data_IF_703144562268
#
_entry.id   IF_703144562268
#
_cell.length_a   1.000
_cell.length_b   1.000
_cell.length_c   1.000
_cell.angle_alpha   90.00
_cell.angle_beta   90.00
_cell.angle_gamma   90.00
#
_symmetry.space_group_name_H-M   'P 1'
#
loop_
_entity.id
_entity.type
_entity.pdbx_description
1 polymer ?
#
# COMPACT_ATOMS: atom_id res chain seq x y z
N UNK A 1 11.57 22.64 20.57
CA UNK A 1 12.45 21.19 21.12
C UNK A 1 13.32 21.86 22.11
N UNK A 2 13.56 21.09 23.12
CA UNK A 2 14.14 21.56 24.35
C UNK A 2 15.79 21.39 23.67
N UNK A 3 15.81 19.93 23.04
CA UNK A 3 17.60 20.01 22.63
C UNK A 3 16.95 19.74 20.81
N UNK A 4 17.32 20.64 20.33
CA UNK A 4 17.55 20.67 18.49
C UNK A 4 18.51 19.64 18.34
N UNK A 5 18.02 18.87 17.34
CA UNK A 5 19.02 17.92 16.53
C UNK A 5 19.98 19.11 16.16
N UNK A 6 21.42 18.51 16.36
CA UNK A 6 22.74 19.33 15.43
C UNK A 6 22.64 19.03 13.94
N UNK A 7 22.22 18.05 13.27
CA UNK A 7 22.42 18.09 12.40
C UNK A 7 21.37 19.07 11.50
N UNK A 8 19.90 19.24 11.98
CA UNK A 8 18.86 19.47 11.86
C UNK A 8 18.28 20.27 12.63
N UNK A 9 18.87 21.85 13.05
CA UNK A 9 18.22 22.33 14.10
C UNK A 9 16.77 22.68 13.80
N UNK A 10 16.29 22.86 12.52
CA UNK A 10 14.65 22.84 12.70
C UNK A 10 13.94 21.73 12.45
N UNK A 11 14.25 20.78 12.88
CA UNK A 11 13.51 19.28 12.39
C UNK A 11 12.39 19.29 13.85
N UNK A 12 11.33 19.03 13.48
CA UNK A 12 10.23 19.14 14.38
C UNK A 12 9.61 17.49 13.97
N UNK A 13 9.69 16.94 15.18
CA UNK A 13 9.20 15.69 15.17
C UNK A 13 7.45 15.26 15.24
N UNK A 14 7.00 14.41 14.47
CA UNK A 14 5.41 14.58 14.17
C UNK A 14 4.85 14.22 15.22
N UNK A 15 5.28 13.39 16.10
CA UNK A 15 4.83 12.94 17.13
C UNK A 15 4.63 14.39 18.33
N UNK A 16 6.02 15.32 18.86
CA UNK A 16 5.81 15.87 19.63
C UNK A 16 4.98 17.31 19.19
N UNK A 17 4.97 17.47 17.44
CA UNK A 17 3.77 18.39 16.99
C UNK A 17 2.64 18.13 17.63
N UNK A 18 2.01 16.34 17.29
CA UNK A 18 0.37 16.28 17.16
C UNK A 18 0.39 16.43 18.77
N UNK A 19 1.15 15.78 19.69
CA UNK A 19 0.85 16.21 21.49
C UNK A 19 0.80 17.74 21.40
N UNK A 20 1.33 18.46 21.07
CA UNK A 20 1.46 20.00 21.43
C UNK A 20 0.14 20.49 20.97
N UNK A 21 0.06 20.33 19.01
CA UNK A 21 -1.81 20.67 18.83
C UNK A 21 -2.73 19.93 19.43
N UNK A 22 -2.79 18.74 20.08
CA UNK A 22 -3.53 17.78 20.85
C UNK A 22 -4.28 18.49 21.88
N UNK A 23 -2.82 18.98 22.74
CA UNK A 23 -3.21 19.84 24.29
C UNK A 23 -3.75 21.25 23.84
N UNK A 24 -3.45 21.86 22.73
CA UNK A 24 -4.49 23.24 22.92
C UNK A 24 -5.81 23.24 22.01
N UNK A 25 -5.87 22.01 21.26
CA UNK A 25 -7.46 21.88 21.01
C UNK A 25 -8.24 21.26 22.55
N UNK A 26 -7.84 20.81 23.42
CA UNK A 26 -8.12 19.85 24.76
C UNK A 26 -7.89 21.18 25.37
N UNK A 27 -6.90 22.21 25.37
CA UNK A 27 -7.79 23.57 26.04
C UNK A 27 -8.31 24.67 25.39
N UNK A 28 -9.14 24.55 24.23
CA UNK A 28 -9.39 25.45 23.93
C UNK A 28 -10.95 25.10 23.61
N UNK A 29 -12.03 25.77 24.63
CA UNK A 29 -13.64 25.50 24.85
C UNK A 29 -14.57 25.46 22.97
N UNK A 30 -13.52 26.16 22.13
CA UNK A 30 -14.60 26.34 20.92
C UNK A 30 -13.71 25.23 19.88
N UNK A 31 -12.84 24.31 20.34
CA UNK A 31 -12.94 23.20 19.65
C UNK A 31 -13.98 22.20 19.08
N UNK A 32 -13.62 21.79 17.86
CA UNK A 32 -14.85 21.23 17.40
C UNK A 32 -14.18 19.92 17.26
N UNK A 33 -15.46 19.02 16.62
CA UNK A 33 -15.12 17.62 16.05
C UNK A 33 -15.16 17.22 14.59
N UNK A 34 -14.49 16.95 14.09
CA UNK A 34 -14.33 15.93 12.33
C UNK A 34 -14.23 15.15 12.58
N UNK A 35 -14.64 13.79 10.95
CA UNK A 35 -14.18 13.21 11.03
C UNK A 35 -13.69 12.78 9.31
N UNK A 36 -12.54 12.17 8.96
CA UNK A 36 -12.15 11.84 8.09
C UNK A 36 -12.13 10.53 7.06
N UNK A 37 -12.86 10.35 6.82
CA UNK A 37 -13.15 8.88 6.05
C UNK A 37 -12.27 9.13 4.35
N UNK A 38 -11.99 7.73 4.65
CA UNK A 38 -10.99 7.02 3.17
C UNK A 38 -11.95 6.00 3.03
N UNK A 39 -12.70 5.89 1.18
CA UNK A 39 -13.02 5.08 0.80
C UNK A 39 -12.07 4.34 -0.22
N UNK A 40 -12.00 3.33 -0.57
CA UNK A 40 -11.31 2.49 -1.68
C UNK A 40 -12.58 2.24 -2.89
N UNK A 41 -12.39 2.13 -4.12
CA UNK A 41 -12.85 1.36 -5.26
C UNK A 41 -13.97 0.41 -4.60
N UNK A 42 -13.44 -0.83 -4.00
CA UNK A 42 -14.05 -1.86 -3.54
C UNK A 42 -14.89 -1.74 -2.57
N UNK A 43 -15.55 -0.36 -1.98
CA UNK A 43 -16.27 0.05 -0.80
C UNK A 43 -15.60 -0.15 0.85
N UNK A 44 -14.35 -0.22 0.68
CA UNK A 44 -13.70 -0.59 2.16
C UNK A 44 -13.38 1.27 2.54
N UNK A 45 -14.19 1.27 4.10
CA UNK A 45 -14.14 2.45 4.17
C UNK A 45 -12.85 2.55 5.62
N UNK A 46 -11.95 3.36 5.93
CA UNK A 46 -11.03 3.84 6.78
C UNK A 46 -11.61 5.03 7.47
N UNK A 47 -12.26 4.97 8.98
CA UNK A 47 -12.98 6.46 9.41
C UNK A 47 -11.27 6.94 10.25
N UNK A 48 -11.47 8.11 10.66
CA UNK A 48 -10.48 8.57 11.50
C UNK A 48 -11.07 10.19 12.37
N UNK A 49 -11.55 9.77 13.52
CA UNK A 49 -11.98 10.74 14.37
C UNK A 49 -10.86 12.10 14.68
N UNK A 50 -11.05 12.95 14.68
CA UNK A 50 -10.44 14.37 15.35
C UNK A 50 -11.13 15.38 15.99
N UNK A 51 -9.98 15.77 16.20
CA UNK A 51 -10.70 17.57 16.94
C UNK A 51 -9.86 18.44 16.37
N UNK A 52 -10.13 19.81 15.92
CA UNK A 52 -9.45 21.22 15.48
C UNK A 52 -10.14 22.35 16.37
N UNK A 53 -8.85 23.05 16.23
CA UNK A 53 -9.28 24.42 16.59
C UNK A 53 -10.36 25.11 16.31
N UNK A 54 -10.89 26.35 16.68
CA UNK A 54 -11.27 27.31 15.83
C UNK A 54 -10.75 27.55 14.54
N UNK A 55 -11.61 27.43 13.18
CA UNK A 55 -10.78 27.99 12.27
C UNK A 55 -10.73 29.45 11.82
N UNK A 56 -9.96 30.11 12.50
CA UNK A 56 -9.18 31.04 12.42
C UNK A 56 -7.89 31.73 12.91
N UNK A 57 -7.44 32.56 12.28
CA UNK A 57 -5.87 33.55 12.51
C UNK A 57 -5.41 32.28 11.99
N UNK A 58 -4.55 32.30 13.24
CA UNK A 58 -2.91 31.57 12.98
C UNK A 58 -3.28 30.03 12.85
N UNK A 59 -4.77 29.85 13.60
CA UNK A 59 -5.18 28.16 14.03
C UNK A 59 -5.26 27.39 12.38
N UNK A 60 -5.86 27.98 11.05
CA UNK A 60 -5.80 27.86 10.14
C UNK A 60 -5.15 26.72 9.60
N UNK A 61 -3.74 27.56 9.55
CA UNK A 61 -2.50 26.79 8.98
C UNK A 61 -1.69 25.49 10.23
N UNK A 62 -2.67 25.78 11.78
CA UNK A 62 -2.32 24.53 12.46
C UNK A 62 -2.99 22.92 11.89
N UNK A 63 -4.87 24.14 11.97
CA UNK A 63 -5.96 22.67 11.58
C UNK A 63 -5.57 22.23 10.48
N UNK A 64 -5.01 22.54 8.75
CA UNK A 64 -4.66 22.03 7.84
C UNK A 64 -3.62 21.46 8.02
N UNK A 65 -2.47 21.75 8.89
CA UNK A 65 -1.33 20.99 9.07
C UNK A 65 -1.61 19.29 9.69
N UNK A 66 -2.25 19.48 10.45
CA UNK A 66 -2.66 18.47 11.19
C UNK A 66 -3.40 17.33 10.43
N UNK A 67 -4.67 18.11 9.93
CA UNK A 67 -5.71 17.01 8.63
C UNK A 67 -5.02 16.57 7.58
N UNK A 68 -3.69 17.61 7.11
CA UNK A 68 -3.19 16.63 6.05
C UNK A 68 -2.91 16.00 6.05
N UNK A 69 -1.81 15.71 7.30
CA UNK A 69 -0.90 14.41 7.81
C UNK A 69 -1.87 13.16 8.07
N UNK A 70 -3.03 13.64 8.64
CA UNK A 70 -4.02 12.87 8.61
C UNK A 70 -4.42 11.79 7.54
N UNK A 71 -4.35 12.47 6.45
CA UNK A 71 -4.82 12.64 5.10
C UNK A 71 -3.61 11.97 4.26
N UNK A 72 -2.66 11.70 4.53
CA UNK A 72 -1.66 11.59 4.10
C UNK A 72 -1.06 10.51 4.57
N UNK A 73 -1.13 10.23 6.13
CA UNK A 73 -1.12 8.87 6.86
C UNK A 73 -1.98 7.81 5.77
N UNK A 74 -3.30 8.30 6.09
CA UNK A 74 -4.76 7.44 5.56
C UNK A 74 -4.49 6.92 4.14
N UNK A 75 -3.91 7.83 3.22
CA UNK A 75 -3.66 7.24 2.06
C UNK A 75 -2.53 6.52 1.92
N UNK A 76 -1.37 7.14 2.27
CA UNK A 76 0.06 5.41 2.03
C UNK A 76 0.08 4.76 2.71
N UNK A 77 -0.64 4.76 4.15
CA UNK A 77 -1.25 3.30 4.34
C UNK A 77 -2.13 2.31 4.01
N UNK A 78 -3.69 3.14 4.11
CA UNK A 78 -5.02 2.41 3.33
C UNK A 78 -5.01 2.41 2.00
N UNK A 79 -4.65 3.18 1.33
CA UNK A 79 -5.13 3.60 -0.27
C UNK A 79 -6.19 3.68 0.03
N UNK A 80 -6.78 4.97 -1.54
CA UNK A 80 -8.05 4.84 -1.71
C UNK A 80 -8.62 6.04 -2.94
N UNK A 81 -9.68 6.57 -3.15
CA UNK A 81 -9.77 7.59 -4.03
C UNK A 81 -10.60 8.56 -3.66
N UNK A 82 -11.54 8.26 -2.40
CA UNK A 82 -12.78 9.39 -2.12
C UNK A 82 -12.36 9.06 -0.72
N UNK A 83 -12.05 10.69 -0.70
CA UNK A 83 -11.92 11.34 0.59
C UNK A 83 -13.31 12.55 1.05
N UNK A 84 -13.56 12.07 2.89
CA UNK A 84 -14.47 12.90 3.06
C UNK A 84 -14.01 13.22 4.14
N UNK A 85 -14.56 14.17 4.33
CA UNK A 85 -14.46 15.68 6.30
C UNK A 85 -15.63 15.93 5.99
N UNK A 86 -16.08 15.18 7.29
CA UNK A 86 -17.03 16.10 7.54
C UNK A 86 -16.95 16.64 9.48
N UNK A 87 -17.65 17.57 9.51
CA UNK A 87 -17.87 18.61 10.49
C UNK A 87 -16.66 20.08 10.48
N UNK A 88 -16.53 19.86 8.56
CA UNK A 88 -16.13 21.02 8.57
C UNK A 88 -15.32 21.59 7.57
N UNK A 89 -16.62 22.32 6.11
CA UNK A 89 -16.38 22.92 4.90
C UNK A 89 -15.05 22.99 4.60
N UNK A 90 -14.90 24.06 4.98
CA UNK A 90 -13.01 25.26 4.74
C UNK A 90 -12.13 24.05 4.69
N UNK A 91 -12.21 23.16 5.70
CA UNK A 91 -11.06 22.35 5.92
C UNK A 91 -10.87 21.08 4.11
N UNK A 92 -11.86 20.70 4.50
CA UNK A 92 -12.34 20.03 3.26
C UNK A 92 -12.03 20.45 2.07
N UNK A 93 -13.04 21.83 1.65
CA UNK A 93 -11.87 22.63 0.70
C UNK A 93 -10.48 22.67 0.41
N UNK A 94 -10.18 23.16 1.69
CA UNK A 94 -8.54 23.50 1.23
C UNK A 94 -7.16 22.29 0.92
N UNK A 95 -8.43 20.66 1.31
CA UNK A 95 -7.78 19.84 1.22
C UNK A 95 -8.18 19.07 -0.21
N UNK A 96 -9.14 19.99 -0.47
CA UNK A 96 -9.50 19.23 -2.07
C UNK A 96 -8.28 20.14 -3.16
N UNK A 97 -8.07 21.36 -2.73
CA UNK A 97 -7.27 22.34 -3.39
C UNK A 97 -5.68 21.32 -3.42
N UNK A 98 -4.81 21.51 -2.20
CA UNK A 98 -3.83 20.31 -1.89
C UNK A 98 -3.78 19.05 -2.90
N UNK A 99 -4.72 18.26 -2.75
CA UNK A 99 -5.05 17.12 -3.35
C UNK A 99 -5.59 17.07 -4.84
N UNK A 100 -5.56 18.40 -5.54
CA UNK A 100 -5.64 18.51 -6.95
C UNK A 100 -4.63 17.74 -7.70
N UNK A 101 -4.63 17.84 -9.04
CA UNK A 101 -4.11 17.38 -10.08
C UNK A 101 -2.63 18.49 -10.76
N UNK A 102 -3.19 20.21 -10.07
CA UNK A 102 -1.73 20.79 -10.06
C UNK A 102 -1.64 21.27 -8.34
N UNK A 103 -2.55 20.95 -7.61
CA UNK A 103 -1.70 21.01 -6.14
C UNK A 103 -0.69 20.75 -5.32
N UNK A 104 -0.03 21.07 -4.24
CA UNK A 104 0.84 20.67 -3.26
C UNK A 104 1.16 19.41 -3.54
N UNK A 105 0.10 18.21 -3.26
CA UNK A 105 -0.24 16.74 -3.34
C UNK A 105 -0.61 16.09 -4.63
N UNK A 106 0.01 16.95 -5.85
CA UNK A 106 0.00 15.89 -7.12
C UNK A 106 0.27 14.76 -7.37
N UNK A 107 1.27 14.37 -7.00
CA UNK A 107 2.47 13.53 -6.37
C UNK A 107 1.88 11.94 -5.62
N UNK A 108 1.31 12.49 -4.71
CA UNK A 108 0.38 11.54 -3.56
C UNK A 108 -0.97 11.26 -4.72
N UNK A 109 -1.80 11.94 -5.37
CA UNK A 109 -2.79 11.79 -5.83
C UNK A 109 -1.87 10.69 -6.83
N UNK A 110 -1.05 10.99 -8.08
CA UNK A 110 -0.86 10.39 -9.18
C UNK A 110 -0.41 9.08 -8.47
N UNK A 111 0.37 9.01 -7.77
CA UNK A 111 0.99 7.50 -6.79
C UNK A 111 -0.42 6.70 -6.70
N UNK A 112 -1.11 7.33 -4.99
CA UNK A 112 -1.92 6.70 -5.11
C UNK A 112 -3.27 6.41 -5.95
N UNK A 113 -3.88 7.41 -6.46
CA UNK A 113 -5.13 7.01 -6.62
C UNK A 113 -5.10 6.89 -8.28
N UNK A 114 -4.58 7.65 -8.97
CA UNK A 114 -4.66 7.29 -10.40
C UNK A 114 -3.93 6.03 -10.78
N UNK A 115 -2.42 5.36 -10.19
CA UNK A 115 -1.85 4.38 -10.49
C UNK A 115 -2.06 3.35 -9.89
N UNK A 116 -2.17 3.78 -8.57
CA UNK A 116 -2.86 2.30 -7.36
C UNK A 116 -4.41 1.82 -7.79
N UNK A 117 -5.24 2.75 -7.62
CA UNK A 117 -6.48 2.57 -7.87
C UNK A 117 -7.21 2.74 -9.20
N UNK A 118 -6.76 2.94 -10.22
CA UNK A 118 -6.89 3.45 -11.50
C UNK A 118 -8.08 4.72 -11.31
N UNK A 119 -8.45 5.43 -10.42
CA UNK A 119 -9.23 6.63 -10.46
C UNK A 119 -8.50 7.56 -10.03
N UNK A 120 -9.67 8.76 -10.12
CA UNK A 120 -9.08 9.98 -9.39
C UNK A 120 -9.69 10.25 -8.06
N UNK A 121 -8.84 11.37 -7.56
CA UNK A 121 -9.26 11.60 -6.26
C UNK A 121 -10.24 12.78 -5.76
N UNK A 122 -11.32 11.84 -5.28
CA UNK A 122 -12.42 13.67 -4.90
C UNK A 122 -12.26 13.23 -3.27
N UNK A 123 -12.27 14.72 -3.25
CA UNK A 123 -12.78 15.38 -1.81
C UNK A 123 -13.71 15.96 -1.54
N UNK A 124 -14.41 15.80 -0.21
CA UNK A 124 -16.08 16.56 -0.44
C UNK A 124 -16.12 16.91 0.69
N UNK A 125 -17.11 17.67 1.47
CA UNK A 125 -17.44 17.85 2.56
C UNK A 125 -18.73 17.01 3.02
N UNK A 126 -19.44 17.02 4.36
CA UNK A 126 -20.61 16.47 4.57
C UNK A 126 -20.80 17.02 6.26
N UNK A 127 -22.36 17.08 7.17
CA UNK A 127 -22.35 17.03 8.48
C UNK A 127 -21.39 15.66 9.00
N UNK A 128 -21.34 15.80 10.04
CA UNK A 128 -20.15 14.86 10.99
C UNK A 128 -20.79 13.77 11.20
N UNK A 129 -22.14 13.41 11.08
CA UNK A 129 -22.85 12.29 11.41
C UNK A 129 -23.31 11.87 9.70
N UNK A 130 -22.89 12.00 9.03
CA UNK A 130 -22.96 11.73 7.29
C UNK A 130 -22.02 11.06 7.33
N UNK A 131 -20.88 11.05 7.88
CA UNK A 131 -19.65 10.74 7.33
C UNK A 131 -19.56 8.91 7.17
N UNK A 132 -19.52 8.25 6.07
CA UNK A 132 -19.15 7.35 6.23
C UNK A 132 -18.81 6.33 7.35
N UNK A 133 -19.24 5.01 7.69
CA UNK A 133 -19.13 4.53 8.88
C UNK A 133 -17.56 3.58 8.42
N UNK A 134 -16.77 3.41 9.36
CA UNK A 134 -15.62 2.45 9.16
C UNK A 134 -16.05 1.07 8.34
N UNK A 135 -16.00 0.64 7.41
CA UNK A 135 -16.31 -0.59 7.05
C UNK A 135 -14.82 -1.30 6.41
N UNK A 136 -14.33 -2.33 6.80
CA UNK A 136 -13.08 -3.02 6.83
C UNK A 136 -13.16 -4.54 6.36
N UNK A 137 -12.63 -5.35 5.96
CA UNK A 137 -12.92 -6.90 5.67
C UNK A 137 -11.50 -7.16 5.31
N UNK A 138 -11.15 -8.00 5.93
CA UNK A 138 -9.96 -9.11 6.25
C UNK A 138 -10.23 -10.66 5.42
N UNK A 139 -9.51 -10.97 4.63
CA UNK A 139 -8.99 -12.17 3.91
C UNK A 139 -7.74 -12.44 4.56
N UNK A 140 -8.23 -14.00 5.35
CA UNK A 140 -6.87 -14.68 5.47
C UNK A 140 -6.21 -14.70 5.22
N UNK A 141 -4.78 -14.54 4.97
CA UNK A 141 -3.55 -14.46 3.55
C UNK A 141 -2.79 -15.90 4.73
N UNK A 142 -1.90 -16.70 4.04
CA UNK A 142 -1.24 -17.24 4.51
C UNK A 142 -1.49 -18.74 5.60
N UNK A 143 -0.60 -19.22 6.49
CA UNK A 143 -0.91 -20.71 6.95
C UNK A 143 -1.38 -21.71 6.03
N UNK A 144 -1.42 -21.91 4.86
CA UNK A 144 -2.02 -23.02 3.80
C UNK A 144 -0.87 -23.77 3.66
N UNK A 145 -0.32 -24.74 4.16
CA UNK A 145 0.81 -25.23 4.74
C UNK A 145 0.42 -26.70 3.92
N UNK A 146 -0.31 -27.07 3.96
CA UNK A 146 -0.95 -28.49 3.46
C UNK A 146 -0.51 -28.49 2.16
N UNK A 147 -0.19 -29.45 1.25
CA UNK A 147 -0.30 -29.84 -0.22
C UNK A 147 1.22 -29.42 -0.50
N UNK A 148 1.27 -29.27 -2.26
CA UNK A 148 1.99 -29.34 -2.79
C UNK A 148 2.22 -27.39 -3.19
N UNK A 149 3.13 -26.79 -3.16
CA UNK A 149 2.88 -25.01 -3.30
C UNK A 149 3.92 -25.04 -3.99
N UNK A 150 4.25 -23.56 -4.38
CA UNK A 150 5.41 -22.80 -5.14
C UNK A 150 5.48 -21.63 -4.35
N UNK A 151 6.58 -21.51 -3.71
CA UNK A 151 6.84 -19.88 -3.35
C UNK A 151 7.74 -19.47 -4.16
N UNK A 152 7.71 -18.05 -4.57
CA UNK A 152 8.52 -16.72 -5.27
C UNK A 152 8.36 -15.86 -5.10
N UNK A 153 9.89 -15.17 -5.04
CA UNK A 153 10.47 -13.48 -4.34
C UNK A 153 11.22 -12.79 -5.78
N UNK A 154 10.26 -11.95 -6.21
CA UNK A 154 10.89 -11.17 -7.65
C UNK A 154 11.55 -9.45 -6.69
N UNK A 155 13.32 -10.16 -6.49
CA UNK A 155 14.24 -8.90 -6.28
C UNK A 155 14.62 -8.17 -7.28
N UNK A 156 15.07 -7.27 -7.38
CA UNK A 156 16.20 -6.48 -8.85
C UNK A 156 17.42 -6.88 -9.12
N UNK A 157 17.81 -7.94 -8.61
CA UNK A 157 18.80 -8.64 -9.13
C UNK A 157 19.01 -10.30 -9.37
N UNK A 158 17.64 -10.57 -8.49
CA UNK A 158 17.49 -12.17 -9.13
C UNK A 158 15.94 -12.65 -8.73
N UNK A 159 15.91 -13.26 -8.90
CA UNK A 159 14.23 -14.27 -9.05
C UNK A 159 14.47 -15.38 -8.10
N UNK A 160 13.80 -15.48 -6.94
CA UNK A 160 14.18 -16.78 -6.13
C UNK A 160 12.55 -17.67 -6.31
N UNK A 161 12.94 -19.37 -6.15
CA UNK A 161 11.83 -19.50 -5.99
C UNK A 161 11.98 -21.28 -5.26
N UNK A 162 10.54 -21.10 -4.84
CA UNK A 162 10.62 -22.85 -3.85
C UNK A 162 9.85 -24.17 -4.20
N UNK A 163 10.12 -24.94 -3.81
CA UNK A 163 8.88 -25.88 -4.26
C UNK A 163 8.80 -26.38 -2.51
N UNK A 164 7.53 -26.73 -2.13
CA UNK A 164 7.24 -27.03 -0.66
C UNK A 164 6.09 -28.09 -0.92
N UNK A 165 6.23 -29.08 -0.38
CA UNK A 165 5.20 -30.36 0.25
C UNK A 165 4.92 -30.24 2.06
N UNK A 166 3.61 -29.97 2.12
CA UNK A 166 3.46 -30.13 3.46
C UNK A 166 4.33 -28.97 4.14
N UNK A 167 4.82 -28.12 4.21
CA UNK A 167 5.32 -27.31 4.76
C UNK A 167 6.73 -27.48 4.58
N UNK A 168 7.64 -28.45 3.95
CA UNK A 168 9.03 -28.73 3.79
C UNK A 168 9.07 -28.09 2.71
N UNK A 169 10.15 -27.75 2.90
CA UNK A 169 10.94 -27.24 1.43
C UNK A 169 11.98 -28.32 0.96
N UNK A 170 10.71 -29.16 -0.14
CA UNK A 170 11.75 -30.04 -1.26
C UNK A 170 12.71 -29.15 -1.86
N UNK A 171 12.73 -28.22 -2.92
CA UNK A 171 13.58 -27.69 -3.58
C UNK A 171 13.41 -26.08 -3.41
N UNK A 172 15.05 -25.34 -3.98
CA UNK A 172 14.99 -23.93 -3.88
C UNK A 172 15.67 -23.21 -4.58
N UNK A 173 15.32 -22.48 -5.74
CA UNK A 173 16.89 -22.24 -6.57
C UNK A 173 16.94 -20.23 -6.20
N UNK A 174 17.87 -19.81 -6.82
CA UNK A 174 17.93 -18.50 -7.06
C UNK A 174 18.70 -17.86 -8.35
N UNK A 175 18.00 -17.57 -9.41
CA UNK A 175 18.41 -16.85 -10.58
C UNK A 175 18.68 -15.84 -10.92
N UNK A 176 19.83 -15.31 -11.75
CA UNK A 176 20.04 -13.81 -11.41
C UNK A 176 19.20 -13.25 -12.95
N UNK A 177 18.90 -12.00 -12.90
CA UNK A 177 18.06 -11.49 -14.00
C UNK A 177 18.33 -9.92 -13.56
N UNK A 178 18.02 -9.28 -14.84
CA UNK A 178 17.76 -7.39 -14.62
C UNK A 178 16.36 -6.74 -15.07
N UNK A 179 15.78 -7.27 -14.43
CA UNK A 179 14.26 -6.50 -14.81
C UNK A 179 14.07 -4.93 -15.19
N UNK A 180 15.41 -4.38 -14.27
CA UNK A 180 15.04 -2.75 -14.65
C UNK A 180 15.48 -2.17 -15.40
N UNK A 181 16.20 -2.92 -16.46
CA UNK A 181 17.04 -2.29 -17.68
C UNK A 181 16.03 -2.94 -19.24
N UNK A 182 15.32 -3.67 -18.76
CA UNK A 182 14.51 -4.30 -19.71
C UNK A 182 12.98 -4.16 -20.24
N UNK A 183 13.05 -3.55 -21.40
CA UNK A 183 12.00 -2.78 -22.07
C UNK A 183 10.87 -3.55 -22.65
N UNK A 184 11.12 -5.31 -22.89
CA UNK A 184 10.21 -5.85 -23.48
C UNK A 184 9.45 -6.59 -22.19
N UNK A 185 7.72 -6.86 -21.95
CA UNK A 185 7.58 -7.05 -21.23
C UNK A 185 7.74 -8.69 -21.03
N UNK A 186 7.86 -9.44 -22.10
CA UNK A 186 8.02 -11.05 -22.47
C UNK A 186 9.53 -11.39 -21.37
N UNK A 187 10.70 -10.72 -21.34
CA UNK A 187 11.60 -10.69 -20.91
C UNK A 187 10.88 -11.24 -19.12
N UNK A 188 10.34 -10.24 -18.76
CA UNK A 188 9.50 -10.81 -17.33
C UNK A 188 8.63 -11.59 -16.78
N UNK A 189 7.91 -12.10 -18.11
CA UNK A 189 6.65 -13.07 -18.02
C UNK A 189 7.69 -14.24 -18.16
N UNK A 190 8.61 -13.89 -19.11
CA UNK A 190 9.08 -15.79 -19.36
C UNK A 190 10.05 -15.84 -18.23
N UNK A 191 10.70 -14.55 -17.77
CA UNK A 191 11.59 -15.27 -16.51
C UNK A 191 11.05 -15.56 -15.22
N UNK A 192 9.93 -15.56 -15.31
CA UNK A 192 8.81 -15.67 -13.74
C UNK A 192 8.34 -16.97 -14.62
N UNK A 193 7.78 -17.34 -15.26
CA UNK A 193 7.35 -18.81 -15.74
C UNK A 193 7.93 -19.83 -15.77
N UNK A 194 9.62 -19.24 -15.98
CA UNK A 194 10.77 -20.15 -16.02
C UNK A 194 11.28 -20.66 -14.57
N UNK A 195 11.22 -19.64 -13.69
CA UNK A 195 11.07 -20.12 -12.23
C UNK A 195 9.89 -21.01 -11.80
N UNK A 196 8.91 -20.56 -11.85
CA UNK A 196 7.27 -21.48 -11.61
C UNK A 196 7.70 -22.89 -12.09
N UNK A 197 7.98 -22.98 -13.30
CA UNK A 197 8.07 -24.42 -13.65
C UNK A 197 9.29 -25.40 -13.13
N UNK A 198 10.48 -24.85 -13.33
CA UNK A 198 11.33 -25.32 -12.25
C UNK A 198 11.23 -25.69 -11.03
N UNK A 199 10.40 -24.75 -10.43
CA UNK A 199 10.23 -25.48 -8.93
C UNK A 199 8.98 -26.71 -9.16
N UNK A 200 7.68 -26.15 -10.04
CA UNK A 200 6.69 -26.84 -10.71
C UNK A 200 7.30 -28.77 -10.48
N UNK A 201 8.52 -28.89 -11.28
CA UNK A 201 9.23 -30.12 -12.09
C UNK A 201 9.85 -30.88 -10.07
N UNK A 202 9.72 -29.88 -9.09
CA UNK A 202 9.95 -31.23 -8.35
C UNK A 202 8.90 -31.45 -7.19
N UNK A 203 7.75 -31.35 -8.02
CA UNK A 203 6.79 -31.03 -7.27
C UNK A 203 5.62 -32.37 -7.86
N UNK A 204 4.78 -33.51 -7.25
CA UNK A 204 3.92 -34.28 -7.69
C UNK A 204 2.61 -33.52 -8.48
N UNK A 205 1.92 -32.18 -7.81
CA UNK A 205 1.24 -31.39 -8.42
C UNK A 205 1.71 -30.11 -7.73
N UNK A 206 0.69 -28.96 -8.42
CA UNK A 206 0.69 -27.73 -7.74
C UNK A 206 -0.57 -27.98 -7.73
N UNK A 207 -1.02 -26.99 -6.29
CA UNK A 207 -2.26 -26.73 -5.30
C UNK A 207 -2.31 -25.37 -4.88
N UNK A 208 -1.07 -24.61 -5.17
CA UNK A 208 -0.90 -23.35 -5.06
C UNK A 208 0.43 -22.45 -5.40
N UNK A 209 0.14 -21.20 -5.73
CA UNK A 209 1.44 -20.08 -5.90
C UNK A 209 1.32 -19.04 -4.52
N UNK A 210 2.19 -18.94 -4.66
CA UNK A 210 2.40 -17.45 -3.30
C UNK A 210 3.48 -16.58 -3.81
N UNK A 211 3.53 -15.08 -4.03
CA UNK A 211 4.81 -14.71 -4.31
C UNK A 211 5.12 -13.40 -3.75
N UNK A 212 6.15 -12.86 -3.99
CA UNK A 212 6.29 -11.56 -3.58
C UNK A 212 7.55 -10.40 -4.50
N UNK A 213 7.10 -9.19 -4.08
CA UNK A 213 7.73 -8.31 -5.52
C UNK A 213 7.61 -7.01 -4.79
N UNK A 214 8.59 -6.54 -5.02
CA UNK A 214 8.37 -4.97 -4.58
C UNK A 214 7.40 -3.69 -5.29
N UNK A 215 6.76 -3.21 -4.84
CA UNK A 215 5.77 -2.75 -5.31
C UNK A 215 4.48 -2.39 -5.01
N UNK A 216 3.53 -1.70 -5.45
CA UNK A 216 2.20 -1.83 -4.99
C UNK A 216 0.80 -3.22 -5.83
N UNK A 217 0.32 -3.94 -5.50
CA UNK A 217 -0.50 -4.92 -6.15
C UNK A 217 -1.88 -4.82 -5.52
N UNK A 218 -2.69 -4.75 -6.36
CA UNK A 218 -3.89 -4.69 -6.18
C UNK A 218 -5.06 -5.78 -6.97
N UNK A 219 -5.67 -6.73 -6.27
CA UNK A 219 -6.10 -7.76 -6.96
C UNK A 219 -5.43 -8.97 -7.56
N UNK A 220 -3.87 -9.28 -7.56
CA UNK A 220 -3.18 -9.42 -8.51
C UNK A 220 -2.44 -8.79 -9.41
N UNK A 221 -2.69 -7.45 -9.41
CA UNK A 221 -2.39 -6.86 -10.64
C UNK A 221 -1.39 -6.00 -9.96
N UNK A 222 -0.11 -5.89 -10.40
CA UNK A 222 1.01 -4.80 -10.67
C UNK A 222 0.59 -2.96 -10.70
N UNK A 223 0.18 -2.64 -9.88
CA UNK A 223 0.00 -1.06 -10.15
C UNK A 223 1.19 0.22 -10.28
N UNK A 224 1.98 -0.08 -9.48
CA UNK A 224 3.41 0.37 -9.16
C UNK A 224 4.78 -0.45 -8.76
N UNK A 225 5.49 -0.60 -9.81
CA UNK A 225 6.51 -1.36 -9.32
C UNK A 225 7.72 -1.38 -10.38
N UNK A 226 8.99 -0.81 -9.13
CA UNK A 226 10.39 -1.02 -9.87
C UNK A 226 10.74 -1.84 -10.92
N UNK A 227 10.59 -3.26 -10.48
CA UNK A 227 10.61 -3.95 -11.71
C UNK A 227 10.63 -3.89 -12.75
N UNK A 228 9.73 -3.23 -13.08
CA UNK A 228 9.25 -2.90 -14.92
C UNK A 228 9.13 -1.55 -15.45
N UNK A 229 10.19 -0.90 -14.57
CA UNK A 229 10.32 0.72 -14.63
C UNK A 229 10.92 0.70 -16.37
N UNK A 230 11.77 -0.16 -16.86
CA UNK A 230 12.17 -0.27 -18.30
C UNK A 230 10.91 -0.35 -19.07
N UNK A 231 9.98 -0.65 -18.82
CA UNK A 231 8.80 -0.85 -19.78
C UNK A 231 7.94 0.27 -20.12
N UNK A 232 7.22 0.78 -20.91
CA UNK A 232 6.51 1.70 -21.47
C UNK A 232 5.42 1.90 -20.75
N UNK A 233 4.44 2.70 -20.64
CA UNK A 233 3.16 2.83 -20.35
C UNK A 233 2.06 2.15 -20.77
N UNK A 234 2.38 1.93 -22.11
CA UNK A 234 1.29 1.66 -22.81
C UNK A 234 1.72 -0.43 -22.98
N UNK A 235 2.74 -0.64 -22.52
CA UNK A 235 2.99 -1.92 -22.52
C UNK A 235 2.60 -2.69 -20.86
N UNK A 236 2.93 -1.64 -20.08
CA UNK A 236 2.50 -1.62 -18.73
C UNK A 236 1.22 -2.02 -18.44
N UNK A 237 0.11 -1.11 -19.04
CA UNK A 237 -1.07 -1.48 -19.58
C UNK A 237 -1.42 -2.97 -19.61
N UNK A 238 -1.14 -3.13 -20.90
CA UNK A 238 -1.57 -4.20 -21.68
C UNK A 238 -0.77 -5.56 -21.38
N UNK A 239 0.24 -5.39 -20.76
CA UNK A 239 1.73 -6.88 -20.85
C UNK A 239 1.61 -7.16 -19.17
N UNK A 240 1.99 -6.22 -18.75
CA UNK A 240 2.82 -6.63 -16.91
C UNK A 240 1.28 -5.92 -16.19
N UNK A 241 0.10 -5.39 -16.62
CA UNK A 241 -0.90 -5.19 -15.21
C UNK A 241 -1.33 -7.02 -15.80
N UNK A 242 -1.81 -7.69 -16.64
CA UNK A 242 -2.23 -9.11 -16.72
C UNK A 242 -1.18 -10.34 -16.20
N UNK A 243 -0.06 -9.39 -15.51
CA UNK A 243 0.99 -10.61 -16.19
C UNK A 243 0.59 -11.56 -15.02
N UNK A 244 0.29 -11.59 -13.89
CA UNK A 244 -0.16 -12.81 -12.66
C UNK A 244 -0.98 -13.52 -12.93
N UNK A 245 -1.95 -12.75 -13.99
CA UNK A 245 -3.40 -13.85 -14.55
C UNK A 245 -3.03 -14.71 -15.12
N UNK A 246 -1.58 -13.95 -16.22
CA UNK A 246 -1.53 -14.96 -17.53
C UNK A 246 -0.49 -15.96 -16.63
N UNK A 247 0.50 -15.79 -15.69
CA UNK A 247 1.22 -16.64 -15.51
C UNK A 247 0.35 -17.91 -14.72
N UNK A 248 -0.47 -17.57 -13.83
CA UNK A 248 -2.14 -18.37 -13.37
C UNK A 248 -2.51 -19.22 -14.38
N UNK A 249 -2.75 -18.51 -15.39
CA UNK A 249 -3.78 -19.58 -16.39
C UNK A 249 -2.70 -20.86 -17.28
N UNK A 250 -0.91 -20.19 -16.94
CA UNK A 250 0.56 -21.11 -17.89
C UNK A 250 -0.04 -22.20 -16.85
N UNK A 251 0.39 -22.01 -15.25
CA UNK A 251 0.42 -22.91 -14.21
C UNK A 251 -1.45 -23.57 -14.13
N UNK A 252 -1.79 -23.66 -14.55
CA UNK A 252 -3.04 -24.46 -14.62
C UNK A 252 -4.28 -24.17 -13.55
N UNK A 253 -4.45 -22.53 -13.37
CA UNK A 253 -5.37 -21.81 -13.02
C UNK A 253 -5.56 -21.59 -11.30
N UNK A 254 -4.18 -22.55 -10.98
CA UNK A 254 -4.42 -22.93 -9.28
C UNK A 254 -4.42 -21.26 -8.48
N UNK A 255 -4.84 -21.61 -7.15
CA UNK A 255 -4.49 -20.68 -6.34
C UNK A 255 -3.58 -19.40 -6.52
N UNK A 256 -3.82 -18.47 -6.89
CA UNK A 256 -2.26 -17.26 -7.09
C UNK A 256 -2.10 -16.01 -6.07
N UNK A 257 -1.79 -15.99 -5.62
CA UNK A 257 -1.58 -14.77 -4.56
C UNK A 257 -0.26 -14.14 -4.97
N UNK A 258 -0.20 -12.77 -5.27
CA UNK A 258 1.22 -11.92 -4.95
C UNK A 258 0.86 -10.69 -3.84
N UNK A 259 1.82 -10.59 -3.41
CA UNK A 259 2.20 -9.63 -2.39
C UNK A 259 3.16 -8.55 -2.20
N UNK A 260 3.30 -7.13 -1.86
CA UNK A 260 4.57 -6.37 -1.51
C UNK A 260 5.49 -7.43 -0.28
N UNK A 261 6.65 -7.21 -1.14
CA UNK A 261 7.82 -7.91 0.02
C UNK A 261 7.42 -7.28 1.27
N UNK A 262 7.45 -5.89 1.78
CA UNK A 262 7.27 -5.80 3.30
C UNK A 262 6.03 -6.69 3.86
N UNK A 263 5.28 -6.84 3.17
CA UNK A 263 3.84 -7.26 3.65
C UNK A 263 4.12 -9.17 3.72
N UNK A 264 5.01 -9.40 3.05
CA UNK A 264 5.26 -11.30 3.12
C UNK A 264 6.39 -11.27 4.14
N UNK A 265 6.90 -10.38 4.59
CA UNK A 265 7.70 -10.19 5.74
C UNK A 265 6.92 -9.91 7.26
N UNK A 266 5.72 -9.08 7.29
CA UNK A 266 5.50 -9.02 8.03
C UNK A 266 4.03 -10.41 8.37
N UNK A 267 3.67 -10.86 7.06
CA UNK A 267 3.39 -12.14 6.73
C UNK A 267 4.11 -13.25 7.75
N UNK A 268 5.21 -13.39 7.31
CA UNK A 268 6.17 -14.45 7.60
C UNK A 268 6.21 -14.75 9.45
N UNK A 269 6.46 -13.05 9.63
CA UNK A 269 6.61 -12.50 11.26
C UNK A 269 5.42 -13.45 11.98
N UNK A 270 4.35 -13.16 11.25
CA UNK A 270 3.08 -13.41 12.22
C UNK A 270 2.84 -14.78 12.29
N UNK A 271 3.57 -15.56 11.25
CA UNK A 271 3.22 -17.16 11.44
C UNK A 271 4.05 -17.53 12.95
N UNK A 272 5.61 -16.72 12.07
CA UNK A 272 6.68 -17.57 12.78
C UNK A 272 6.54 -17.38 14.46
N UNK A 273 5.92 -16.14 14.75
CA UNK A 273 6.28 -15.52 16.09
C UNK A 273 4.75 -15.27 17.04
N UNK A 274 3.76 -15.86 16.01
CA UNK A 274 2.82 -15.49 16.47
C UNK A 274 2.34 -14.33 17.08
N UNK A 275 2.71 -13.15 16.49
CA UNK A 275 2.70 -11.82 16.60
C UNK A 275 0.90 -11.31 16.30
N UNK A 276 0.90 -10.28 16.85
CA UNK A 276 -0.45 -9.61 16.40
C UNK A 276 -0.18 -8.26 15.82
N UNK A 277 -0.32 -8.16 14.53
CA UNK A 277 -0.08 -6.36 13.76
C UNK A 277 1.32 -6.38 13.80
N UNK A 278 2.01 -6.79 13.39
CA UNK A 278 3.76 -6.71 13.23
C UNK A 278 4.03 -5.75 12.30
N UNK A 279 4.84 -5.33 12.37
CA UNK A 279 5.54 -3.81 11.21
C UNK A 279 6.34 -4.84 10.46
N UNK A 280 6.76 -5.08 9.20
CA UNK A 280 7.52 -5.68 8.19
C UNK A 280 7.96 -4.65 7.69
N UNK A 281 9.62 -4.78 7.61
CA UNK A 281 10.17 -3.54 6.71
C UNK A 281 11.43 -4.42 6.00
N UNK A 282 11.12 -4.60 4.68
CA UNK A 282 12.43 -4.20 3.59
C UNK A 282 12.99 -3.45 3.61
N UNK A 283 14.14 -3.79 3.81
CA UNK A 283 15.52 -3.28 3.30
C UNK A 283 16.57 -3.73 2.12
N UNK A 284 16.50 -3.36 1.57
CA UNK A 284 17.16 -3.99 0.51
C UNK A 284 18.47 -2.90 -0.26
#
# INVERSE_FOLDING_TARGET
MRFPPELDPEFVSAELWNRSFEAKVAADSGSSEIAIALTRPDGTVFRHQARVLPHEGDNVELNLRFVERIVKLLLWTRGGSRLVIGGHDALADEINLRYSPEGERAFDCDLVTRRSYLDSMQVSSCALDEVPEERTSSVPLGGNLEGCRIGFDLGGSDRKCAAVIDGEVVHSEEVEWQPYFESDPRYHYEGILDSLRRAAAHLPRVDGIGGSAAGVYVDNQPRVGSLFRGVSEADFDSEIRPIFARLRAAMGDVPFEVVNDGEVTALAATLSLGARAPLGIAMG
#
